data_IF_037976224192
#
_entry.id   IF_037976224192
#
_cell.length_a   1.000
_cell.length_b   1.000
_cell.length_c   1.000
_cell.angle_alpha   90.00
_cell.angle_beta   90.00
_cell.angle_gamma   90.00
#
_symmetry.space_group_name_H-M   'P 1'
#
loop_
_entity.id
_entity.type
_entity.pdbx_description
1 polymer ?
#
# COMPACT_ATOMS: atom_id res chain seq x y z
N UNK A 1 -55.33 7.07 -5.44
CA UNK A 1 -54.63 7.95 -5.21
C UNK A 1 -53.33 7.19 -5.39
N UNK A 2 -51.97 7.65 -6.51
CA UNK A 2 -51.03 6.86 -6.46
C UNK A 2 -50.21 7.24 -5.55
N UNK A 3 -49.36 6.10 -4.56
CA UNK A 3 -47.66 6.22 -4.61
C UNK A 3 -47.46 4.73 -4.34
N UNK A 4 -46.68 3.77 -5.11
CA UNK A 4 -45.64 4.18 -5.86
C UNK A 4 -44.29 3.67 -4.67
N UNK A 5 -44.44 2.48 -4.73
CA UNK A 5 -42.06 2.28 -4.72
C UNK A 5 -41.73 1.84 -3.08
N UNK A 6 -41.81 0.02 -2.76
CA UNK A 6 -40.75 -0.20 -1.81
C UNK A 6 -40.27 -1.38 -2.32
N UNK A 7 -38.83 -1.40 -3.29
CA UNK A 7 -38.02 -2.25 -3.82
C UNK A 7 -37.17 -1.46 -4.06
N UNK A 8 -35.59 -2.52 -3.67
CA UNK A 8 -34.48 -1.95 -4.01
C UNK A 8 -33.75 -1.71 -2.91
N UNK A 9 -33.22 -2.01 -2.17
CA UNK A 9 -32.03 -1.52 -1.43
C UNK A 9 -31.57 -3.12 -0.93
N UNK A 10 -31.36 -4.02 -1.77
CA UNK A 10 -30.02 -5.06 -1.80
C UNK A 10 -28.71 -5.07 -2.89
N UNK A 11 -28.00 -3.72 -2.92
CA UNK A 11 -27.21 -3.90 -3.92
C UNK A 11 -25.70 -2.77 -3.33
N UNK A 12 -24.85 -3.44 -2.28
CA UNK A 12 -24.12 -2.91 -2.05
C UNK A 12 -22.98 -3.78 -1.36
N UNK A 13 -22.98 -4.96 -1.51
CA UNK A 13 -21.88 -5.89 -1.29
C UNK A 13 -21.26 -6.49 -2.67
N UNK A 14 -21.44 -6.08 -3.42
CA UNK A 14 -20.10 -6.49 -4.76
C UNK A 14 -19.09 -6.72 -4.35
N UNK A 15 -18.27 -7.48 -3.70
CA UNK A 15 -17.00 -7.68 -3.30
C UNK A 15 -16.77 -7.48 -4.77
N UNK A 16 -15.79 -6.47 -4.94
CA UNK A 16 -15.20 -6.19 -6.08
C UNK A 16 -13.69 -7.30 -6.37
N UNK A 17 -14.16 -8.43 -6.51
CA UNK A 17 -13.79 -9.19 -7.95
C UNK A 17 -12.99 -8.58 -8.96
N UNK A 18 -11.77 -7.47 -8.69
CA UNK A 18 -11.24 -6.86 -10.01
C UNK A 18 -10.51 -8.15 -10.72
N UNK A 19 -11.46 -8.66 -11.53
CA UNK A 19 -11.11 -9.85 -12.87
C UNK A 19 -9.83 -8.80 -12.85
N UNK A 20 -8.39 -8.83 -12.70
CA UNK A 20 -7.44 -9.48 -13.53
C UNK A 20 -7.08 -10.20 -14.00
N UNK A 21 -6.77 -10.26 -15.55
CA UNK A 21 -6.76 -11.21 -16.03
C UNK A 21 -4.75 -11.41 -16.63
N UNK A 22 -4.38 -11.11 -15.70
CA UNK A 22 -2.93 -10.92 -15.53
C UNK A 22 -2.30 -12.37 -15.00
N UNK A 23 -3.48 -12.97 -14.36
CA UNK A 23 -3.11 -13.91 -13.60
C UNK A 23 -1.96 -13.94 -11.68
N UNK A 24 -2.03 -12.71 -11.53
CA UNK A 24 -1.34 -11.89 -10.26
C UNK A 24 -2.26 -11.10 -9.92
N UNK A 25 -2.33 -11.42 -8.49
CA UNK A 25 -3.15 -10.38 -7.18
C UNK A 25 -3.71 -9.87 -6.26
N UNK A 26 -3.42 -9.11 -5.85
CA UNK A 26 -3.17 -8.24 -4.38
C UNK A 26 -4.43 -8.70 -3.80
N UNK A 27 -4.58 -8.90 -2.92
CA UNK A 27 -5.62 -9.72 -2.22
C UNK A 27 -6.07 -8.96 -0.98
N UNK A 28 -4.91 -8.53 0.33
CA UNK A 28 -5.70 -7.57 1.28
C UNK A 28 -5.09 -7.08 1.86
N UNK A 29 -5.34 -6.32 2.59
CA UNK A 29 -4.33 -5.09 3.06
C UNK A 29 -4.34 -5.19 4.73
N UNK A 30 -3.32 -5.39 5.67
CA UNK A 30 -3.16 -5.70 6.76
C UNK A 30 -2.26 -4.36 7.14
N UNK A 31 -2.19 -3.87 8.54
CA UNK A 31 -1.30 -3.09 9.55
C UNK A 31 0.00 -4.30 9.46
N UNK A 32 0.97 -3.36 9.67
CA UNK A 32 2.44 -4.12 9.96
C UNK A 32 2.14 -4.00 11.67
N UNK A 33 2.90 -4.75 11.90
CA UNK A 33 3.19 -4.75 13.90
C UNK A 33 4.73 -4.03 13.74
N UNK A 34 5.21 -3.66 15.43
CA UNK A 34 6.32 -3.53 15.37
C UNK A 34 7.56 -4.10 14.87
N UNK A 35 7.32 -5.71 14.36
CA UNK A 35 8.16 -6.34 14.02
C UNK A 35 8.04 -6.56 12.32
N UNK A 36 7.31 -5.69 11.56
CA UNK A 36 6.76 -5.49 10.24
C UNK A 36 6.50 -7.03 9.89
N UNK A 37 5.66 -7.57 10.47
CA UNK A 37 5.34 -9.15 9.92
C UNK A 37 3.62 -8.07 10.10
N UNK A 38 2.77 -8.77 8.61
CA UNK A 38 1.73 -8.40 8.92
C UNK A 38 0.56 -9.11 10.20
N UNK A 39 0.19 -8.00 9.95
CA UNK A 39 -0.86 -8.51 11.57
C UNK A 39 -1.86 -9.50 10.58
N UNK A 40 -3.06 -10.10 11.55
CA UNK A 40 -3.75 -11.34 11.08
C UNK A 40 -4.86 -10.62 10.90
N UNK A 41 -5.25 -9.10 11.11
CA UNK A 41 -6.27 -8.45 10.80
C UNK A 41 -6.70 -7.77 9.63
N UNK A 42 -6.77 -7.97 8.64
CA UNK A 42 -7.15 -7.30 7.23
C UNK A 42 -7.89 -5.69 7.86
N UNK A 43 -7.54 -4.64 7.16
CA UNK A 43 -8.05 -3.36 7.79
C UNK A 43 -8.28 -2.75 6.49
N UNK A 44 -9.80 -2.11 6.70
CA UNK A 44 -10.20 -1.07 5.43
C UNK A 44 -9.84 0.46 5.81
N UNK A 45 -9.23 1.14 6.73
CA UNK A 45 -9.31 1.73 6.93
C UNK A 45 -7.58 1.54 8.08
N UNK A 46 -6.57 2.69 7.63
CA UNK A 46 -5.73 2.70 8.23
C UNK A 46 -5.64 4.52 8.99
N UNK A 47 -5.16 4.38 10.20
CA UNK A 47 -4.93 5.61 10.87
C UNK A 47 -3.35 6.35 11.27
N UNK A 48 -2.84 7.17 10.72
CA UNK A 48 -1.44 7.34 10.82
C UNK A 48 -1.30 9.22 11.40
N UNK A 49 0.23 9.08 12.14
CA UNK A 49 -0.16 10.30 12.68
C UNK A 49 1.29 10.83 12.16
N UNK A 50 0.92 11.86 11.50
CA UNK A 50 1.92 12.85 10.60
C UNK A 50 2.77 12.98 11.83
N UNK A 51 4.07 13.01 12.00
CA UNK A 51 5.37 13.47 12.61
C UNK A 51 5.26 15.01 12.36
N UNK A 52 6.18 15.56 13.62
CA UNK A 52 6.13 17.30 12.96
C UNK A 52 7.26 17.27 12.18
N UNK A 53 8.15 17.85 11.29
CA UNK A 53 8.67 18.50 10.17
C UNK A 53 10.01 17.90 11.11
N UNK A 54 11.22 17.16 10.34
CA UNK A 54 12.57 16.57 11.17
C UNK A 54 12.51 15.73 12.43
N UNK A 55 11.30 15.10 11.91
CA UNK A 55 10.81 13.72 12.68
C UNK A 55 12.48 12.72 12.05
N UNK A 56 12.40 11.62 12.48
CA UNK A 56 13.21 10.35 11.22
C UNK A 56 11.88 9.82 10.99
N UNK A 57 10.61 9.66 11.49
CA UNK A 57 9.63 8.94 10.73
C UNK A 57 9.73 9.56 9.51
N UNK A 58 9.49 8.83 8.41
CA UNK A 58 8.90 8.93 6.70
C UNK A 58 8.13 8.04 5.98
N UNK A 59 6.58 7.31 6.45
CA UNK A 59 6.50 6.51 5.74
C UNK A 59 4.91 6.18 6.52
N UNK A 60 4.16 5.44 5.81
CA UNK A 60 3.19 4.85 6.51
C UNK A 60 3.08 3.43 5.84
N UNK A 61 3.61 2.61 6.21
CA UNK A 61 3.92 1.10 6.18
C UNK A 61 2.42 0.24 6.38
N UNK A 62 2.51 -0.79 4.99
CA UNK A 62 1.29 -2.14 5.43
C UNK A 62 1.91 -2.93 4.37
N UNK A 63 1.17 -4.00 4.91
CA UNK A 63 1.74 -5.21 4.48
C UNK A 63 0.50 -5.91 3.24
N UNK A 64 0.71 -6.50 2.09
CA UNK A 64 -0.24 -6.46 1.24
C UNK A 64 0.28 -8.39 1.28
N UNK A 65 -1.18 -8.49 0.93
CA UNK A 65 -0.90 -10.39 0.52
C UNK A 65 -1.01 -10.31 -1.15
N UNK A 66 -0.31 -10.87 -1.77
CA UNK A 66 0.04 -10.95 -3.16
C UNK A 66 -0.41 -12.79 -3.63
N UNK A 67 -0.86 -13.26 -4.15
CA UNK A 67 -1.16 -14.34 -5.20
C UNK A 67 -1.06 -14.52 -6.48
N UNK A 68 -0.30 -15.82 -6.80
CA UNK A 68 -0.25 -16.41 -8.93
C UNK A 68 -1.09 -17.40 -9.10
N UNK A 69 -1.94 -17.03 -9.17
CA UNK A 69 -3.13 -18.13 -10.33
C UNK A 69 -2.24 -18.37 -11.80
N UNK A 70 -0.88 -18.09 -11.72
CA UNK A 70 0.02 -18.10 -12.97
C UNK A 70 0.69 -19.60 -12.72
N UNK A 71 0.32 -20.26 -13.58
CA UNK A 71 1.03 -22.35 -14.12
C UNK A 71 2.53 -22.03 -15.03
N UNK A 72 2.92 -23.21 -14.55
CA UNK A 72 4.27 -23.57 -15.11
C UNK A 72 4.57 -23.13 -17.09
N UNK A 73 2.97 -23.58 -17.09
CA UNK A 73 2.68 -23.81 -18.66
C UNK A 73 1.71 -22.94 -19.42
N UNK A 74 1.90 -21.31 -18.66
CA UNK A 74 1.59 -20.58 -19.56
C UNK A 74 2.80 -20.14 -20.46
N UNK A 75 2.28 -19.78 -22.01
CA UNK A 75 3.04 -19.74 -23.18
C UNK A 75 3.44 -18.72 -22.86
N UNK A 76 5.21 -18.70 -23.06
CA UNK A 76 6.00 -18.07 -23.37
C UNK A 76 6.48 -18.11 -25.33
N UNK A 77 6.21 -16.82 -25.65
CA UNK A 77 7.12 -16.68 -26.88
C UNK A 77 8.35 -16.48 -27.08
N UNK A 78 9.52 -17.06 -27.80
CA UNK A 78 10.74 -16.20 -28.10
C UNK A 78 10.40 -16.48 -29.53
N UNK A 79 10.60 -15.51 -30.16
CA UNK A 79 11.29 -15.23 -31.74
C UNK A 79 9.79 -15.69 -32.31
N UNK A 80 8.18 -15.98 -31.52
CA UNK A 80 7.26 -15.80 -32.46
C UNK A 80 6.51 -17.71 -32.55
N UNK A 81 7.79 -18.55 -31.04
CA UNK A 81 7.41 -19.49 -31.36
C UNK A 81 7.12 -19.96 -29.77
N UNK A 82 5.94 -20.60 -29.61
CA UNK A 82 5.43 -21.38 -28.29
C UNK A 82 6.51 -22.06 -27.48
N UNK A 83 7.73 -21.39 -26.38
CA UNK A 83 8.38 -22.11 -25.77
C UNK A 83 7.70 -22.76 -24.74
N UNK A 84 6.84 -24.04 -24.53
CA UNK A 84 6.82 -24.98 -23.36
C UNK A 84 7.89 -25.35 -22.47
N UNK A 85 8.20 -24.43 -21.41
CA UNK A 85 9.38 -24.89 -20.15
C UNK A 85 8.53 -24.36 -19.43
N UNK A 86 9.19 -25.33 -18.37
CA UNK A 86 8.63 -25.43 -16.66
C UNK A 86 9.51 -24.67 -16.57
N UNK A 87 8.63 -23.92 -15.41
CA UNK A 87 9.21 -21.91 -14.54
C UNK A 87 9.30 -21.18 -14.73
N UNK A 88 8.38 -20.59 -16.09
CA UNK A 88 8.42 -19.58 -16.36
C UNK A 88 7.13 -18.33 -16.40
N UNK A 89 6.58 -18.79 -15.39
CA UNK A 89 4.96 -17.79 -14.56
C UNK A 89 5.46 -17.30 -13.53
N UNK A 90 6.55 -17.16 -13.21
CA UNK A 90 7.33 -16.64 -11.96
C UNK A 90 6.78 -15.07 -12.00
N UNK A 91 6.39 -14.25 -11.62
CA UNK A 91 6.26 -12.76 -11.76
C UNK A 91 7.42 -12.11 -10.85
N UNK A 92 8.30 -10.92 -11.26
CA UNK A 92 9.01 -10.32 -11.13
C UNK A 92 8.54 -9.07 -11.00
N UNK A 93 7.97 -8.36 -9.93
CA UNK A 93 7.49 -7.34 -9.46
C UNK A 93 9.24 -6.06 -9.47
N UNK A 94 9.00 -4.96 -10.81
CA UNK A 94 9.89 -4.01 -10.67
C UNK A 94 9.25 -2.62 -10.20
N UNK A 95 8.18 -2.31 -10.44
CA UNK A 95 7.75 -1.18 -10.20
C UNK A 95 6.24 -1.13 -9.19
N UNK A 96 6.84 -0.25 -8.14
CA UNK A 96 5.33 -0.25 -7.32
C UNK A 96 4.61 0.95 -7.86
N UNK A 97 3.45 1.28 -8.61
CA UNK A 97 2.45 2.88 -8.82
C UNK A 97 1.56 2.88 -7.58
N UNK A 98 2.04 3.78 -7.21
CA UNK A 98 0.54 4.59 -6.03
C UNK A 98 -0.31 5.89 -6.79
N UNK A 99 -1.34 5.21 -6.95
CA UNK A 99 -2.25 6.57 -7.00
C UNK A 99 -3.10 7.37 -6.03
N UNK A 100 -3.79 8.61 -5.62
CA UNK A 100 -4.13 9.35 -4.60
C UNK A 100 -5.13 10.29 -4.83
N UNK A 101 -6.37 10.06 -4.40
CA UNK A 101 -6.94 11.22 -3.81
C UNK A 101 -7.25 11.37 -2.37
N UNK A 102 -7.88 12.77 -1.82
CA UNK A 102 -7.75 13.27 -0.72
C UNK A 102 -9.43 13.92 -0.34
N UNK A 103 -9.95 13.95 0.89
CA UNK A 103 -10.45 14.59 1.69
C UNK A 103 -9.72 15.23 2.61
N UNK A 104 -9.81 16.25 3.07
CA UNK A 104 -9.74 17.56 1.87
C UNK A 104 -9.46 17.45 0.58
N UNK A 105 -9.46 17.86 -0.02
CA UNK A 105 -8.91 17.64 -1.81
C UNK A 105 -7.60 18.10 -1.83
N UNK A 106 -6.32 17.65 -1.56
CA UNK A 106 -5.10 17.59 -1.44
C UNK A 106 -4.08 17.58 -3.30
N UNK A 107 -3.45 18.33 -3.84
CA UNK A 107 -2.57 18.10 -5.03
C UNK A 107 -1.92 16.86 -4.52
N UNK A 108 -1.96 15.70 -4.23
CA UNK A 108 -0.82 14.18 -4.05
C UNK A 108 -0.36 14.02 -5.48
N UNK A 109 0.83 14.06 -6.36
CA UNK A 109 0.87 13.51 -7.01
C UNK A 109 1.25 11.91 -7.18
N UNK A 110 0.64 11.24 -8.28
CA UNK A 110 0.75 9.55 -8.46
C UNK A 110 2.07 9.33 -8.30
N UNK A 111 2.97 8.41 -7.29
CA UNK A 111 4.57 7.84 -7.36
C UNK A 111 4.40 6.91 -8.38
N UNK A 112 5.88 6.34 -8.92
CA UNK A 112 6.52 5.08 -9.75
C UNK A 112 7.63 5.06 -8.50
N UNK A 113 7.71 3.84 -7.76
CA UNK A 113 8.56 3.87 -6.83
C UNK A 113 9.01 2.44 -7.36
N UNK A 114 10.44 2.41 -7.69
CA UNK A 114 11.42 0.85 -7.93
C UNK A 114 10.99 0.00 -7.00
N UNK A 115 10.59 -0.83 -7.26
CA UNK A 115 10.17 -2.31 -6.46
C UNK A 115 10.96 -3.72 -6.86
N UNK A 116 11.19 -4.53 -6.15
CA UNK A 116 11.93 -5.33 -6.86
C UNK A 116 11.47 -6.62 -5.40
N UNK A 117 10.43 -7.62 -6.09
CA UNK A 117 9.82 -8.58 -5.68
C UNK A 117 9.72 -10.21 -6.91
N UNK A 118 10.28 -11.38 -6.53
CA UNK A 118 10.15 -12.35 -6.87
C UNK A 118 8.53 -12.95 -6.27
N UNK A 119 7.53 -13.53 -6.80
CA UNK A 119 6.54 -13.99 -6.98
C UNK A 119 6.65 -15.31 -8.01
N UNK A 120 6.73 -16.79 -6.83
CA UNK A 120 7.13 -17.76 -7.72
C UNK A 120 5.50 -18.10 -8.33
N UNK A 121 5.77 -18.90 -9.11
CA UNK A 121 4.41 -19.33 -10.11
C UNK A 121 3.93 -20.17 -9.51
N UNK A 122 2.35 -20.28 -8.74
CA UNK A 122 1.48 -20.96 -7.85
C UNK A 122 0.84 -20.24 -6.41
N UNK A 123 1.95 -19.43 -6.34
CA UNK A 123 2.06 -18.49 -4.90
C UNK A 123 0.78 -18.64 -4.19
N UNK A 124 0.34 -18.83 -2.78
CA UNK A 124 -0.73 -18.58 -2.71
C UNK A 124 -0.79 -17.66 -1.10
N UNK A 125 -1.60 -18.64 -0.46
CA UNK A 125 -1.90 -17.35 0.91
C UNK A 125 -0.85 -17.26 2.08
N UNK A 126 0.29 -17.36 1.88
CA UNK A 126 1.87 -16.98 2.71
C UNK A 126 2.56 -16.00 2.15
N UNK A 127 1.85 -15.24 0.97
CA UNK A 127 3.15 -14.31 0.29
C UNK A 127 2.66 -13.31 0.29
N UNK A 128 3.38 -12.03 0.89
CA UNK A 128 2.86 -10.90 1.16
C UNK A 128 4.10 -9.71 0.74
N UNK A 129 4.03 -8.87 0.32
CA UNK A 129 4.50 -7.47 0.50
C UNK A 129 4.52 -6.56 1.28
N UNK A 130 5.97 -5.67 1.71
CA UNK A 130 5.45 -4.39 2.18
C UNK A 130 5.17 -3.39 1.13
N UNK A 131 4.49 -2.44 1.57
CA UNK A 131 4.43 -1.14 0.58
C UNK A 131 4.80 -0.27 1.33
N UNK A 132 5.22 1.13 1.44
CA UNK A 132 4.89 2.57 2.13
C UNK A 132 3.60 2.96 1.13
N UNK A 133 2.53 3.23 1.68
CA UNK A 133 1.28 3.86 1.21
C UNK A 133 1.45 5.35 1.34
N UNK A 134 2.52 6.42 2.21
CA UNK A 134 2.97 7.55 2.23
C UNK A 134 4.19 7.73 2.47
N UNK A 135 4.69 7.93 1.21
CA UNK A 135 6.17 8.02 0.54
C UNK A 135 6.40 9.48 0.47
N UNK A 136 7.39 10.11 1.32
CA UNK A 136 8.43 11.39 1.60
C UNK A 136 7.65 12.59 0.88
N UNK A 137 7.50 12.14 -0.62
CA UNK A 137 6.39 13.06 -1.43
C UNK A 137 5.17 13.69 -1.16
N UNK A 138 4.48 12.87 -0.78
CA UNK A 138 3.21 12.72 -0.05
C UNK A 138 3.43 12.99 1.24
N UNK A 139 3.85 13.12 2.18
CA UNK A 139 4.33 13.61 3.29
C UNK A 139 4.89 15.32 2.99
N UNK A 140 5.30 15.85 2.33
CA UNK A 140 5.82 17.02 1.88
C UNK A 140 4.17 17.66 1.75
N UNK A 141 3.65 17.19 1.22
CA UNK A 141 2.30 17.58 0.34
C UNK A 141 1.07 17.91 2.14
N UNK A 142 1.24 16.39 2.70
CA UNK A 142 0.67 16.47 4.12
C UNK A 142 1.64 18.00 5.04
N UNK A 143 2.32 17.55 5.23
CA UNK A 143 3.25 18.77 6.04
C UNK A 143 2.58 19.97 5.76
N UNK A 144 2.95 20.61 4.62
CA UNK A 144 2.34 21.68 4.01
C UNK A 144 0.50 22.19 4.24
N UNK A 145 0.22 20.95 3.99
CA UNK A 145 -1.57 21.68 4.98
C UNK A 145 -1.56 21.78 6.14
N UNK A 146 -0.68 20.44 6.73
CA UNK A 146 -0.78 20.85 8.29
C UNK A 146 -0.22 22.13 8.84
N UNK A 147 1.33 22.82 8.17
CA UNK A 147 1.82 23.50 8.31
C UNK A 147 0.51 24.86 8.28
N UNK A 148 -0.77 24.92 7.63
CA UNK A 148 -1.92 25.97 7.89
C UNK A 148 -3.54 25.11 8.56
N UNK A 149 -3.30 24.11 8.40
CA UNK A 149 -4.76 24.18 8.69
C UNK A 149 -4.04 22.39 9.98
N UNK A 150 -4.97 22.60 10.96
CA UNK A 150 -5.10 21.40 11.40
C UNK A 150 -5.90 20.31 11.57
N UNK A 151 -7.06 20.62 10.08
CA UNK A 151 -8.07 19.41 9.83
C UNK A 151 -7.39 18.03 9.35
N UNK A 152 -7.51 17.15 10.09
CA UNK A 152 -7.20 15.80 9.43
C UNK A 152 -7.82 15.59 7.87
N UNK A 153 -6.65 14.89 7.68
CA UNK A 153 -6.84 14.78 6.21
C UNK A 153 -7.16 13.01 5.70
N UNK A 154 -8.21 12.71 4.90
CA UNK A 154 -8.45 10.89 4.58
C UNK A 154 -7.70 10.92 3.55
N UNK A 155 -6.56 10.32 2.99
CA UNK A 155 -5.72 9.82 2.12
C UNK A 155 -6.39 8.39 1.23
N UNK A 156 -6.96 8.26 0.45
CA UNK A 156 -7.36 6.95 -0.28
C UNK A 156 -6.22 6.50 -1.05
N UNK A 157 -5.04 5.65 -1.06
CA UNK A 157 -4.05 5.70 -1.25
C UNK A 157 -3.95 4.37 -2.65
N UNK A 158 -4.12 3.85 -3.92
CA UNK A 158 -4.15 3.17 -4.95
C UNK A 158 -3.07 2.26 -5.75
N UNK A 159 -2.75 1.35 -4.83
CA UNK A 159 -1.53 0.29 -5.07
C UNK A 159 -1.67 -0.95 -6.36
N UNK A 160 -1.07 -0.74 -7.02
CA UNK A 160 -1.17 -1.15 -8.14
C UNK A 160 0.67 -1.90 -8.50
N UNK A 161 1.31 -3.04 -8.71
CA UNK A 161 2.48 -3.80 -8.88
C UNK A 161 2.91 -4.29 -10.53
N UNK A 162 4.06 -3.43 -10.77
CA UNK A 162 4.06 -3.72 -12.44
C UNK A 162 5.27 -4.59 -12.71
N UNK A 163 5.28 -5.46 -13.43
CA UNK A 163 6.53 -6.19 -13.78
C UNK A 163 6.59 -6.92 -14.78
N UNK A 164 7.35 -8.46 -14.66
CA UNK A 164 7.23 -9.39 -16.12
C UNK A 164 7.02 -10.26 -15.91
N UNK A 165 7.09 -11.73 -16.25
CA UNK A 165 7.12 -12.93 -16.00
C UNK A 165 8.52 -13.33 -16.58
N UNK A 166 9.35 -14.21 -15.77
CA UNK A 166 10.41 -14.41 -16.17
C UNK A 166 10.83 -15.21 -18.06
N UNK A 167 9.92 -15.26 -18.64
CA UNK A 167 9.81 -15.31 -20.06
C UNK A 167 10.19 -13.66 -20.65
N UNK A 168 9.70 -12.85 -20.23
CA UNK A 168 9.67 -11.12 -20.15
C UNK A 168 8.05 -10.53 -20.73
N UNK A 169 6.81 -11.21 -20.44
CA UNK A 169 5.57 -11.10 -20.45
C UNK A 169 5.54 -10.05 -19.13
N UNK A 170 5.00 -8.79 -19.91
CA UNK A 170 4.61 -7.90 -18.78
C UNK A 170 3.02 -8.21 -18.06
N UNK A 171 3.39 -7.98 -16.85
CA UNK A 171 2.11 -8.46 -15.97
C UNK A 171 1.96 -7.44 -15.06
N UNK A 172 0.90 -7.06 -14.83
CA UNK A 172 0.33 -6.16 -13.95
C UNK A 172 -0.92 -6.68 -13.03
N UNK A 173 -0.88 -5.88 -12.08
CA UNK A 173 -1.69 -6.60 -10.72
C UNK A 173 -3.18 -5.98 -10.97
N UNK A 174 -4.09 -6.71 -10.38
CA UNK A 174 -4.96 -5.67 -9.89
C UNK A 174 -4.67 -4.09 -8.88
N UNK A 175 -5.68 -3.36 -8.76
CA UNK A 175 -5.60 -2.50 -7.84
C UNK A 175 -6.17 -2.89 -6.30
N UNK A 176 -5.50 -2.32 -5.37
CA UNK A 176 -5.85 -2.90 -4.05
C UNK A 176 -5.86 -0.75 -3.79
N UNK A 177 -6.80 -0.80 -2.61
CA UNK A 177 -7.64 0.76 -2.17
C UNK A 177 -7.06 0.81 -0.52
N UNK A 178 -6.64 1.73 -0.13
CA UNK A 178 -6.44 2.05 1.68
C UNK A 178 -6.87 2.97 1.88
N UNK A 179 -7.69 3.65 2.65
CA UNK A 179 -8.15 5.08 3.10
C UNK A 179 -7.29 5.18 4.25
N UNK A 180 -6.41 5.97 4.36
CA UNK A 180 -5.13 6.40 5.73
C UNK A 180 -5.97 8.00 5.86
N UNK A 181 -6.26 8.29 7.39
CA UNK A 181 -7.07 9.23 7.64
C UNK A 181 -5.31 9.38 8.74
N UNK A 182 -4.94 10.95 7.77
CA UNK A 182 -3.58 11.33 8.40
C UNK A 182 -4.00 12.81 9.70
N UNK A 183 -3.95 12.69 10.40
CA UNK A 183 -3.79 14.14 11.83
C UNK A 183 -2.79 14.32 11.81
N UNK A 184 -2.49 15.68 11.90
CA UNK A 184 -1.12 16.22 12.95
C UNK A 184 -0.66 15.56 14.13
N UNK A 185 0.44 15.24 14.20
CA UNK A 185 1.03 14.90 15.74
C UNK A 185 1.35 16.11 16.56
N UNK A 186 1.68 16.58 17.64
CA UNK A 186 2.15 17.44 18.34
C UNK A 186 3.68 16.56 19.57
N UNK A 187 4.75 16.91 18.88
CA UNK A 187 5.42 17.22 20.17
C UNK A 187 6.15 18.44 20.49
N UNK A 188 6.03 18.36 22.02
CA UNK A 188 6.67 19.54 22.43
C UNK A 188 8.08 20.38 21.78
N UNK A 189 7.93 21.39 21.62
CA UNK A 189 9.57 22.49 20.54
C UNK A 189 10.70 21.46 21.04
N UNK A 190 11.25 21.01 20.18
CA UNK A 190 12.36 20.58 20.44
C UNK A 190 12.80 19.60 21.03
N UNK A 191 11.56 18.38 20.96
CA UNK A 191 11.27 16.98 21.30
C UNK A 191 10.92 16.28 19.48
N UNK A 192 12.25 15.43 19.34
CA UNK A 192 11.46 14.76 18.39
C UNK A 192 10.81 13.69 18.28
N UNK A 193 9.52 13.33 17.62
CA UNK A 193 8.94 12.19 17.49
C UNK A 193 9.90 11.20 16.59
N UNK A 194 10.06 10.25 17.55
CA UNK A 194 10.58 8.80 17.06
C UNK A 194 10.01 7.87 16.78
N UNK A 195 10.32 7.19 15.51
CA UNK A 195 9.56 5.69 15.49
C UNK A 195 10.30 4.79 16.10
N UNK A 196 9.32 4.05 17.00
CA UNK A 196 9.58 2.95 17.60
C UNK A 196 9.75 1.62 16.94
N UNK A 197 9.96 0.98 16.69
CA UNK A 197 10.17 -0.90 15.98
C UNK A 197 10.96 -0.95 15.38
N UNK A 198 10.98 -2.24 14.73
CA UNK A 198 11.85 -2.76 13.48
C UNK A 198 11.56 -2.57 12.34
N UNK A 199 10.10 -1.60 12.09
CA UNK A 199 10.05 -1.13 10.65
C UNK A 199 11.04 0.30 10.18
N UNK A 200 11.95 0.64 10.80
CA UNK A 200 13.11 1.49 10.31
C UNK A 200 11.95 2.85 10.98
N UNK A 201 12.23 4.12 10.11
CA UNK A 201 11.76 5.00 9.95
C UNK A 201 10.44 4.95 9.56
N UNK A 202 9.92 4.18 9.52
CA UNK A 202 8.08 4.24 8.54
C UNK A 202 7.23 4.04 10.04
N UNK A 203 6.01 4.64 10.03
CA UNK A 203 5.07 4.21 11.23
C UNK A 203 3.86 3.11 10.46
N UNK A 204 3.48 2.58 11.51
CA UNK A 204 2.44 1.64 11.07
C UNK A 204 0.82 1.80 11.80
N UNK A 205 -0.39 1.63 11.17
CA UNK A 205 -1.53 1.74 11.79
C UNK A 205 -1.43 1.40 13.44
N UNK A 206 -1.92 2.72 14.02
CA UNK A 206 -1.59 3.03 15.42
C UNK A 206 -0.67 3.00 16.39
N UNK A 207 0.63 3.40 15.68
CA UNK A 207 1.64 3.39 15.81
C UNK A 207 1.92 5.09 16.72
N UNK A 208 1.83 4.81 18.48
CA UNK A 208 1.82 6.13 19.11
C UNK A 208 2.98 6.20 19.29
N UNK A 209 2.88 7.83 18.67
CA UNK A 209 4.52 8.65 18.41
C UNK A 209 4.95 8.50 19.80
N UNK A 210 6.06 8.59 19.71
CA UNK A 210 6.50 8.30 21.34
C UNK A 210 7.62 10.11 21.08
N UNK A 211 7.09 10.94 22.00
CA UNK A 211 8.23 12.26 21.41
C UNK A 211 9.35 12.34 22.48
N UNK A 212 10.55 11.40 22.01
CA UNK A 212 11.47 11.57 23.36
C UNK A 212 12.77 12.68 23.15
N UNK A 213 12.85 13.22 24.15
CA UNK A 213 14.41 13.84 23.53
C UNK A 213 15.40 13.04 23.15
N UNK A 214 16.30 13.44 22.14
CA UNK A 214 17.53 12.73 21.27
C UNK A 214 18.36 12.17 22.86
N UNK A 215 19.28 11.04 22.68
CA UNK A 215 19.92 10.94 23.76
C UNK A 215 20.64 12.17 24.26
N UNK A 216 21.06 12.05 25.45
CA UNK A 216 22.71 13.39 25.23
C UNK A 216 23.57 12.45 24.86
N UNK A 217 24.46 12.99 23.80
CA UNK A 217 25.12 11.70 23.08
C UNK A 217 26.26 12.01 24.32
N UNK A 218 27.43 11.52 24.00
CA UNK A 218 28.19 11.03 24.90
C UNK A 218 29.52 12.05 24.79
#
# INVERSE_FOLDING_TARGET
MKRLAALALLALSASACVESDSGVRLLAVHPVDEECVPDKLQVARGIYALPPAGSTLRGYMVAVDIASARTANEPGTVGGSPVGGTGGGDFIASEQELNYSSVPALDIPAQHLPFSYLLPEGATTDSFITADLLPPAVLAVLDAHFASSAEPVTVNAALKLHGKTRTGSTVETNEVNLAVVVTAATCATGIPAQASGACGVNGYNSTALTCEAAPAGP
#
